data_IF_689499569976
#
_entry.id   IF_689499569976
#
_cell.length_a   1.000
_cell.length_b   1.000
_cell.length_c   1.000
_cell.angle_alpha   90.00
_cell.angle_beta   90.00
_cell.angle_gamma   90.00
#
_symmetry.space_group_name_H-M   'P 1'
#
loop_
_entity.id
_entity.type
_entity.pdbx_description
1 polymer ?
#
# COMPACT_ATOMS: atom_id res chain seq x y z
N UNK A 1 1.18 -1.99 24.29
CA UNK A 1 0.73 -2.69 23.06
C UNK A 1 2.06 -2.89 22.34
N UNK A 2 2.14 -3.90 21.73
CA UNK A 2 2.81 -4.45 20.34
C UNK A 2 2.77 -3.76 19.29
N UNK A 3 3.50 -3.40 18.38
CA UNK A 3 3.06 -2.38 16.98
C UNK A 3 2.45 -3.46 15.90
N UNK A 4 2.61 -4.67 16.30
CA UNK A 4 1.33 -5.37 15.40
C UNK A 4 -0.09 -5.71 15.92
N UNK A 5 -0.46 -5.38 16.90
CA UNK A 5 -1.31 -5.23 17.51
C UNK A 5 -2.26 -3.73 17.33
N UNK A 6 -1.49 -2.93 17.60
CA UNK A 6 -1.84 -1.46 16.78
C UNK A 6 -2.09 -1.52 15.55
N UNK A 7 -1.46 -2.18 14.55
CA UNK A 7 -1.81 -2.71 13.25
C UNK A 7 -2.86 -3.46 12.57
N UNK A 8 -3.32 -4.14 13.61
CA UNK A 8 -3.97 -5.22 13.31
C UNK A 8 -5.52 -4.21 13.46
N UNK A 9 -5.74 -3.58 15.14
CA UNK A 9 -6.92 -2.48 15.07
C UNK A 9 -7.02 -2.06 14.01
N UNK A 10 -6.20 -0.90 13.45
CA UNK A 10 -6.19 -0.42 12.69
C UNK A 10 -6.44 -0.28 11.42
N UNK A 11 -5.92 -1.92 11.03
CA UNK A 11 -6.39 -2.39 9.68
C UNK A 11 -8.02 -2.94 10.10
N UNK A 12 -8.63 -3.46 10.68
CA UNK A 12 -10.20 -3.85 10.98
C UNK A 12 -10.87 -2.17 10.66
N UNK A 13 -10.55 -1.13 11.37
CA UNK A 13 -11.42 0.06 11.13
C UNK A 13 -11.44 0.49 9.88
N UNK A 14 -9.78 0.40 8.84
CA UNK A 14 -9.98 0.74 7.50
C UNK A 14 -10.65 0.33 6.49
N UNK A 15 -11.04 -0.47 7.19
CA UNK A 15 -12.29 -1.57 5.54
C UNK A 15 -10.91 -1.78 4.44
N UNK A 16 -9.90 -2.33 4.93
CA UNK A 16 -9.49 -2.71 3.66
C UNK A 16 -9.77 -4.06 3.66
N UNK A 17 -8.68 -4.62 2.37
CA UNK A 17 -9.49 -6.02 2.30
C UNK A 17 -8.32 -7.26 3.12
N UNK A 18 -9.70 -8.09 3.55
CA UNK A 18 -8.95 -9.35 4.32
C UNK A 18 -7.35 -9.58 3.82
N UNK A 19 -7.05 -9.94 2.19
CA UNK A 19 -6.00 -10.03 2.05
C UNK A 19 -4.91 -8.92 2.25
N UNK A 20 -4.85 -7.90 2.28
CA UNK A 20 -4.24 -7.17 2.43
C UNK A 20 -4.33 -6.78 3.63
N UNK A 21 -5.04 -6.61 4.95
CA UNK A 21 -4.71 -6.58 6.39
C UNK A 21 -4.08 -7.89 6.47
N UNK A 22 -3.90 -9.37 6.15
CA UNK A 22 -3.01 -10.36 6.41
C UNK A 22 -1.75 -9.83 5.86
N UNK A 23 -1.16 -9.09 4.81
CA UNK A 23 0.07 -9.03 4.41
C UNK A 23 0.64 -7.82 5.21
N UNK A 24 0.04 -6.91 5.47
CA UNK A 24 0.15 -5.97 6.38
C UNK A 24 0.52 -6.04 8.07
N UNK A 25 -0.01 -6.91 8.24
CA UNK A 25 0.40 -7.42 9.41
C UNK A 25 1.24 -8.49 9.86
N UNK A 26 1.53 -9.31 8.37
CA UNK A 26 2.77 -10.33 8.65
C UNK A 26 4.03 -9.44 8.32
N UNK A 27 4.23 -8.58 7.69
CA UNK A 27 5.25 -6.78 6.98
C UNK A 27 5.09 -6.24 8.53
N UNK A 28 4.28 -6.35 9.12
CA UNK A 28 4.13 -5.68 10.50
C UNK A 28 5.27 -6.43 11.47
N UNK A 29 4.81 -7.89 11.60
CA UNK A 29 5.58 -8.94 12.74
C UNK A 29 7.19 -8.82 12.32
N UNK A 30 7.56 -9.18 10.99
CA UNK A 30 9.02 -8.92 10.46
C UNK A 30 9.99 -7.38 10.44
N UNK A 31 8.83 -6.58 11.01
CA UNK A 31 9.51 -5.41 11.02
C UNK A 31 9.57 -4.98 12.83
N UNK A 32 8.86 -5.76 13.75
CA UNK A 32 8.52 -5.63 14.88
C UNK A 32 10.00 -6.59 15.36
N UNK A 33 10.25 -7.70 14.63
CA UNK A 33 11.34 -8.52 15.42
C UNK A 33 12.57 -7.76 14.62
N UNK A 34 12.76 -7.26 13.84
CA UNK A 34 13.70 -6.04 13.42
C UNK A 34 14.03 -5.18 14.38
N UNK A 35 12.62 -4.61 14.77
CA UNK A 35 12.92 -3.07 15.77
C UNK A 35 13.15 -3.78 17.24
N UNK A 36 12.59 -5.13 17.56
CA UNK A 36 13.15 -5.62 18.97
C UNK A 36 14.72 -5.99 19.13
N UNK A 37 15.30 -6.76 17.99
CA UNK A 37 16.61 -7.30 17.97
C UNK A 37 17.49 -5.61 17.86
N UNK A 38 17.25 -4.46 17.78
CA UNK A 38 18.00 -3.47 17.20
C UNK A 38 18.17 -2.10 18.25
N UNK A 39 16.65 -2.45 18.57
CA UNK A 39 16.62 -1.13 19.84
C UNK A 39 15.61 -1.87 21.00
N UNK A 40 15.49 -3.17 21.34
CA UNK A 40 14.83 -3.53 22.39
C UNK A 40 13.36 -3.62 22.27
N UNK A 41 12.45 -4.14 23.56
CA UNK A 41 11.32 -3.77 23.66
C UNK A 41 10.37 -2.63 23.90
N UNK A 42 10.93 -1.77 24.51
CA UNK A 42 10.65 -0.47 24.86
C UNK A 42 10.22 0.51 23.82
N UNK A 43 11.16 0.34 22.59
CA UNK A 43 11.38 1.01 21.20
C UNK A 43 9.74 0.64 20.36
N UNK A 44 9.85 -0.99 20.12
CA UNK A 44 8.74 -1.45 19.97
C UNK A 44 7.22 -1.45 20.54
N UNK A 45 7.18 -0.87 22.02
CA UNK A 45 6.21 -0.54 22.78
C UNK A 45 5.94 0.98 21.61
N UNK A 46 6.89 1.58 22.15
CA UNK A 46 6.93 3.23 21.51
C UNK A 46 6.06 3.06 20.18
N UNK A 47 7.04 2.44 19.05
CA UNK A 47 6.01 2.28 17.73
C UNK A 47 4.74 2.02 17.84
N UNK A 48 4.21 0.92 18.76
CA UNK A 48 2.96 0.70 18.69
C UNK A 48 1.71 2.06 18.90
N UNK A 49 2.60 2.35 20.23
CA UNK A 49 1.48 3.64 21.28
C UNK A 49 1.39 4.95 19.92
N UNK A 50 2.51 5.33 19.49
CA UNK A 50 2.89 6.59 18.63
C UNK A 50 1.47 6.16 18.16
N UNK A 51 1.74 5.74 16.98
CA UNK A 51 -0.50 6.27 16.09
C UNK A 51 -1.37 6.20 16.80
N UNK A 52 -1.59 5.53 17.98
CA UNK A 52 -2.78 5.99 18.57
C UNK A 52 -2.91 7.35 19.51
N UNK A 53 -2.00 7.30 20.27
CA UNK A 53 -1.76 8.70 20.79
C UNK A 53 -1.87 9.88 19.76
N UNK A 54 -1.39 9.71 18.54
CA UNK A 54 -1.11 10.78 17.69
C UNK A 54 -2.79 11.12 16.79
N UNK A 55 -3.50 9.97 16.73
CA UNK A 55 -4.66 9.79 16.59
C UNK A 55 -5.52 10.74 17.08
N UNK A 56 -5.86 10.27 18.42
CA UNK A 56 -6.16 11.18 20.22
C UNK A 56 -5.81 12.99 19.92
N UNK A 57 -4.48 12.96 19.86
CA UNK A 57 -4.15 14.13 19.87
C UNK A 57 -4.82 15.20 18.72
N UNK A 58 -4.74 14.41 17.50
CA UNK A 58 -4.57 15.42 16.20
C UNK A 58 -5.78 15.27 15.56
N UNK A 59 -6.95 13.92 15.63
CA UNK A 59 -7.98 14.11 14.66
C UNK A 59 -9.07 14.04 15.79
N UNK A 60 -8.80 13.26 17.19
CA UNK A 60 -10.01 14.05 17.99
C UNK A 60 -9.94 14.45 18.91
N UNK A 61 -8.39 15.66 18.51
CA UNK A 61 -8.72 16.84 19.10
C UNK A 61 -8.27 17.43 20.45
N UNK A 62 -7.90 16.33 21.32
CA UNK A 62 -7.34 15.65 22.45
C UNK A 62 -6.16 16.76 23.23
N UNK A 63 -6.29 18.00 24.01
CA UNK A 63 -5.43 18.72 24.06
C UNK A 63 -4.61 17.83 25.39
N UNK A 64 -4.66 17.29 26.26
CA UNK A 64 -3.96 16.90 27.01
C UNK A 64 -2.93 15.34 26.34
N UNK A 65 -3.80 14.71 25.43
CA UNK A 65 -2.62 13.40 24.40
C UNK A 65 -1.89 14.38 23.78
N UNK A 66 -1.92 15.79 23.35
CA UNK A 66 -1.18 16.62 22.44
C UNK A 66 -0.33 17.47 23.13
N UNK A 67 -0.14 17.47 24.59
CA UNK A 67 0.66 17.92 25.25
C UNK A 67 1.49 16.81 25.83
N UNK A 68 0.94 15.75 26.06
CA UNK A 68 1.49 14.44 26.65
C UNK A 68 2.77 14.17 25.53
N UNK A 69 2.25 14.08 24.13
CA UNK A 69 2.42 13.75 22.91
C UNK A 69 3.89 14.18 22.66
N UNK A 70 3.79 15.69 22.69
CA UNK A 70 4.65 16.69 22.91
C UNK A 70 6.16 16.75 23.49
N UNK A 71 5.40 16.58 25.13
CA UNK A 71 6.39 16.50 25.93
C UNK A 71 7.53 14.59 25.77
N UNK A 72 6.57 13.80 25.64
CA UNK A 72 7.72 12.89 25.37
C UNK A 72 8.38 12.78 23.94
N UNK A 73 7.78 13.76 23.06
CA UNK A 73 8.71 13.70 21.80
C UNK A 73 9.91 15.02 21.55
N UNK A 74 9.36 15.72 22.50
CA UNK A 74 10.49 16.69 22.96
C UNK A 74 11.76 16.60 24.06
N UNK A 75 11.32 15.15 24.74
CA UNK A 75 12.36 14.87 26.01
C UNK A 75 13.22 13.42 24.98
N UNK A 76 12.44 12.70 23.74
CA UNK A 76 12.98 11.81 23.14
C UNK A 76 14.50 12.41 22.21
N UNK A 77 15.71 11.33 22.36
CA UNK A 77 16.71 11.67 21.74
C UNK A 77 16.95 11.98 20.54
N UNK A 78 17.57 12.59 19.69
CA UNK A 78 17.85 12.82 18.65
C UNK A 78 17.92 11.46 17.71
N UNK A 79 18.66 10.33 18.25
CA UNK A 79 18.73 9.61 17.44
C UNK A 79 17.62 8.50 17.74
N UNK A 80 16.79 8.33 18.43
CA UNK A 80 15.44 7.59 19.14
C UNK A 80 14.46 8.38 17.80
N UNK A 81 14.63 9.74 17.68
CA UNK A 81 12.87 10.19 16.80
C UNK A 81 13.85 9.69 15.13
N UNK A 82 15.06 9.53 14.98
CA UNK A 82 15.11 9.19 13.22
C UNK A 82 15.09 7.43 13.27
N UNK A 83 15.48 6.55 14.65
CA UNK A 83 14.89 5.29 14.36
C UNK A 83 13.15 5.28 13.97
N UNK A 84 12.91 6.02 14.84
CA UNK A 84 11.25 6.06 14.80
C UNK A 84 10.57 6.25 12.97
N UNK A 85 11.05 7.65 13.00
CA UNK A 85 11.01 8.23 11.33
C UNK A 85 11.37 7.02 10.29
N UNK A 86 12.60 6.43 10.75
CA UNK A 86 12.82 5.23 9.72
C UNK A 86 12.19 3.58 9.45
N UNK A 87 11.43 3.47 10.54
CA UNK A 87 10.95 2.35 10.71
C UNK A 87 9.52 2.73 10.24
N UNK A 88 8.86 4.00 10.39
CA UNK A 88 7.53 4.26 9.94
C UNK A 88 7.47 4.74 8.29
N UNK A 89 8.80 4.98 8.25
CA UNK A 89 9.05 5.22 6.76
C UNK A 89 9.17 4.35 5.76
N UNK A 90 9.67 3.05 6.94
CA UNK A 90 9.71 2.23 5.92
C UNK A 90 8.67 1.41 5.90
N UNK A 91 7.87 0.95 7.24
CA UNK A 91 6.56 -0.02 6.84
C UNK A 91 5.94 0.86 5.85
N UNK A 92 5.53 1.81 5.94
CA UNK A 92 4.86 2.65 4.76
C UNK A 92 5.36 2.74 3.38
N UNK A 93 6.20 2.61 2.60
CA UNK A 93 6.77 2.33 1.65
C UNK A 93 6.45 1.03 1.57
N UNK A 94 6.14 0.31 2.05
CA UNK A 94 5.60 -1.42 2.01
C UNK A 94 4.39 -1.49 1.83
N UNK A 95 3.84 -0.86 3.22
CA UNK A 95 2.68 -1.34 2.12
C UNK A 95 1.94 -0.56 1.17
N UNK A 96 2.10 0.95 1.04
CA UNK A 96 2.08 1.43 -0.48
C UNK A 96 2.30 0.41 -1.05
N UNK A 97 3.46 -0.10 -1.58
CA UNK A 97 3.71 -1.21 -2.47
C UNK A 97 2.98 -2.67 -2.02
N UNK A 98 2.57 -3.04 -1.08
CA UNK A 98 1.90 -4.23 -0.74
C UNK A 98 0.28 -4.15 -1.68
N UNK A 99 0.18 -2.19 -1.32
CA UNK A 99 -1.46 -2.04 -1.91
C UNK A 99 -1.31 -2.46 -3.38
N UNK A 100 -0.33 -1.70 -3.71
CA UNK A 100 -0.02 -2.06 -5.86
C UNK A 100 -0.21 -3.40 -5.63
N UNK A 101 0.44 -4.14 -4.93
CA UNK A 101 0.58 -6.00 -5.23
C UNK A 101 -1.33 -6.41 -5.57
N UNK A 102 -1.62 -6.12 -4.11
CA UNK A 102 -3.23 -6.05 -4.18
C UNK A 102 -4.07 -5.60 -5.06
N UNK A 103 -3.72 -4.69 -5.52
CA UNK A 103 -5.10 -4.21 -6.63
C UNK A 103 -4.29 -4.67 -7.93
N UNK A 104 -3.38 -4.87 -7.97
CA UNK A 104 -2.78 -5.92 -9.52
C UNK A 104 -3.21 -7.23 -9.64
N UNK A 105 -3.35 -7.49 -8.17
CA UNK A 105 -4.17 -9.06 -8.07
C UNK A 105 -5.58 -9.08 -7.76
N UNK A 106 -6.37 -7.73 -7.67
CA UNK A 106 -8.01 -8.19 -7.57
C UNK A 106 -8.19 -7.84 -9.01
N UNK A 107 -7.20 -7.08 -10.05
CA UNK A 107 -7.50 -6.58 -10.96
C UNK A 107 -7.47 -8.07 -12.30
N UNK A 108 -6.39 -8.56 -11.80
CA UNK A 108 -6.02 -9.84 -12.42
C UNK A 108 -7.38 -11.42 -11.82
N UNK A 109 -7.66 -11.14 -10.83
CA UNK A 109 -8.95 -11.82 -10.35
C UNK A 109 -10.00 -11.54 -11.10
N UNK A 110 -10.30 -10.21 -11.39
CA UNK A 110 -11.45 -10.16 -12.35
C UNK A 110 -11.27 -9.92 -13.99
N UNK A 111 -10.58 -10.36 -14.39
CA UNK A 111 -9.85 -10.76 -15.89
C UNK A 111 -10.00 -12.18 -15.87
N UNK A 112 -9.71 -13.15 -15.36
CA UNK A 112 -10.68 -14.64 -15.14
C UNK A 112 -11.74 -14.50 -15.26
N UNK A 113 -12.57 -13.47 -14.66
CA UNK A 113 -14.46 -13.66 -15.19
C UNK A 113 -14.33 -13.15 -15.69
N UNK A 114 -13.72 -12.23 -16.80
CA UNK A 114 -14.21 -11.65 -18.11
C UNK A 114 -14.45 -12.41 -19.51
N UNK A 115 -16.00 -12.16 -19.69
CA UNK A 115 -16.36 -12.59 -20.96
C UNK A 115 -16.72 -11.60 -22.13
N UNK A 116 -16.42 -11.10 -23.24
CA UNK A 116 -16.72 -10.73 -24.10
C UNK A 116 -18.36 -9.66 -23.97
N UNK A 117 -19.56 -10.20 -23.26
CA UNK A 117 -20.58 -9.97 -23.10
C UNK A 117 -20.56 -9.28 -21.68
N UNK A 118 -19.21 -9.30 -20.39
CA UNK A 118 -19.52 -8.70 -19.53
C UNK A 118 -17.84 -8.77 -19.21
N UNK A 119 -17.44 -7.40 -19.90
CA UNK A 119 -16.19 -6.84 -20.09
C UNK A 119 -15.64 -6.35 -18.58
N UNK A 120 -14.59 -6.06 -18.04
CA UNK A 120 -14.04 -5.56 -16.79
C UNK A 120 -14.03 -3.97 -16.82
N UNK A 121 -15.29 -3.69 -15.69
CA UNK A 121 -14.96 -2.47 -15.72
C UNK A 121 -13.71 -1.13 -15.75
N UNK A 122 -13.60 -0.24 -16.46
CA UNK A 122 -12.65 0.77 -16.73
C UNK A 122 -11.50 -0.03 -17.44
N UNK A 123 -11.90 -1.24 -18.30
CA UNK A 123 -11.08 -2.01 -19.07
C UNK A 123 -11.12 -1.33 -20.68
N UNK A 124 -10.10 -1.85 -21.69
CA UNK A 124 -10.39 -1.40 -23.00
C UNK A 124 -11.63 -2.52 -23.68
N UNK A 125 -11.82 -3.43 -22.91
CA UNK A 125 -13.10 -4.32 -23.49
C UNK A 125 -14.17 -3.68 -23.46
N UNK A 126 -14.20 -3.09 -22.11
CA UNK A 126 -15.54 -2.08 -21.63
C UNK A 126 -16.06 -1.27 -22.80
N UNK A 127 -14.70 -0.57 -22.74
CA UNK A 127 -14.83 0.91 -23.55
C UNK A 127 -15.08 -0.03 -25.53
N UNK A 128 -15.08 -0.75 -26.15
CA UNK A 128 -15.28 -1.22 -27.22
C UNK A 128 -16.60 -2.10 -27.08
N UNK A 129 -17.47 -2.57 -26.06
CA UNK A 129 -18.74 -3.60 -25.56
C UNK A 129 -19.11 -2.16 -25.76
N UNK A 130 -19.08 -0.73 -25.08
CA UNK A 130 -19.84 0.40 -25.01
C UNK A 130 -20.15 1.01 -26.22
N UNK A 131 -18.91 0.74 -27.41
CA UNK A 131 -19.21 1.33 -28.98
C UNK A 131 -19.78 0.50 -29.20
N UNK A 132 -19.80 -0.63 -29.03
CA UNK A 132 -20.90 -1.87 -29.89
C UNK A 132 -22.09 -1.39 -29.25
N UNK A 133 -22.97 -1.13 -28.12
CA UNK A 133 -24.00 -1.12 -27.70
C UNK A 133 -24.47 0.16 -28.33
N UNK A 134 -23.55 0.85 -28.55
CA UNK A 134 -24.01 2.19 -29.27
C UNK A 134 -24.38 2.02 -30.98
N UNK A 135 -23.80 1.22 -31.27
CA UNK A 135 -23.80 0.79 -32.43
C UNK A 135 -22.95 1.69 -33.72
N UNK A 136 -21.68 1.71 -33.04
CA UNK A 136 -20.59 1.93 -33.74
C UNK A 136 -20.31 0.76 -34.61
N UNK A 137 -19.62 0.63 -36.15
CA UNK A 137 -19.21 -0.25 -36.65
C UNK A 137 -17.59 -0.17 -36.59
N UNK A 138 -17.30 -1.65 -36.76
CA UNK A 138 -15.19 -2.26 -36.68
C UNK A 138 -14.43 -1.13 -37.31
N UNK A 139 -15.18 -0.61 -38.39
CA UNK A 139 -14.41 0.32 -38.42
C UNK A 139 -13.84 1.45 -38.32
N UNK A 140 -15.15 2.12 -37.90
CA UNK A 140 -15.45 3.12 -36.70
C UNK A 140 -14.79 3.92 -35.44
N UNK A 141 -14.78 2.61 -34.64
CA UNK A 141 -13.93 1.96 -33.50
C UNK A 141 -12.88 2.16 -34.16
N UNK A 142 -12.24 1.57 -34.78
CA UNK A 142 -10.99 0.94 -35.11
C UNK A 142 -10.26 2.59 -35.24
N UNK A 143 -10.92 3.17 -36.35
CA UNK A 143 -10.32 4.75 -36.81
C UNK A 143 -10.30 5.53 -35.24
N UNK A 144 -11.52 5.46 -34.33
CA UNK A 144 -10.94 6.59 -32.71
C UNK A 144 -9.88 5.82 -32.14
N UNK A 145 -9.17 4.61 -32.21
CA UNK A 145 -8.37 3.80 -31.39
C UNK A 145 -7.09 4.29 -32.61
N UNK A 146 -6.46 4.53 -33.88
CA UNK A 146 -5.82 5.03 -34.56
C UNK A 146 -5.33 6.46 -34.37
N UNK A 147 -6.52 7.61 -34.09
CA UNK A 147 -6.46 9.17 -33.75
C UNK A 147 -5.83 8.99 -32.04
N UNK A 148 -5.88 8.15 -30.91
CA UNK A 148 -6.13 8.04 -29.95
C UNK A 148 -4.23 8.72 -29.59
N UNK A 149 -4.05 9.60 -29.26
CA UNK A 149 -2.40 10.19 -28.96
C UNK A 149 -2.38 10.41 -27.13
N UNK A 150 -1.39 9.35 -26.55
CA UNK A 150 -1.67 9.53 -25.32
C UNK A 150 0.03 10.32 -24.83
N UNK A 151 0.05 11.14 -24.33
CA UNK A 151 1.33 11.49 -23.66
C UNK A 151 1.65 11.52 -22.51
N UNK A 152 1.83 10.95 -21.57
CA UNK A 152 2.11 11.61 -20.34
C UNK A 152 3.60 12.03 -19.92
N UNK A 153 3.18 13.06 -19.80
CA UNK A 153 4.40 14.51 -19.06
C UNK A 153 5.13 13.68 -17.51
N UNK A 154 5.94 13.08 -17.62
CA UNK A 154 6.56 12.79 -16.42
C UNK A 154 7.27 14.08 -15.86
N UNK A 155 6.82 14.58 -14.77
CA UNK A 155 7.33 15.85 -14.18
C UNK A 155 7.95 15.52 -12.73
N UNK A 156 9.11 16.08 -12.57
CA UNK A 156 10.16 15.91 -10.90
C UNK A 156 9.22 15.82 -10.26
N UNK A 157 9.31 14.86 -9.21
CA UNK A 157 8.46 15.23 -7.73
C UNK A 157 9.30 15.94 -6.79
N UNK A 158 9.11 17.03 -6.52
CA UNK A 158 10.15 17.93 -5.86
C UNK A 158 10.74 17.63 -4.28
N UNK A 159 10.06 16.72 -4.06
CA UNK A 159 10.76 15.87 -2.80
C UNK A 159 10.91 14.15 -2.55
N UNK A 160 11.17 13.81 -3.68
CA UNK A 160 11.03 12.53 -3.63
C UNK A 160 12.03 11.93 -4.80
N UNK A 161 13.92 12.56 -4.70
CA UNK A 161 14.77 11.55 -5.61
C UNK A 161 14.96 10.43 -4.76
N UNK A 162 14.25 9.10 -4.85
CA UNK A 162 14.38 7.91 -4.60
C UNK A 162 15.34 7.43 -4.97
N UNK A 163 16.37 6.90 -4.37
CA UNK A 163 17.28 6.17 -5.41
C UNK A 163 17.19 4.73 -5.95
N UNK A 164 17.04 4.60 -7.15
CA UNK A 164 17.02 3.33 -7.80
C UNK A 164 16.87 2.37 -7.25
N UNK A 165 18.30 2.11 -6.66
CA UNK A 165 18.58 1.05 -5.68
C UNK A 165 17.75 0.34 -4.95
N UNK A 166 17.06 1.57 -3.81
CA UNK A 166 16.01 1.40 -2.44
C UNK A 166 14.62 0.95 -3.07
N UNK A 167 14.17 1.68 -4.20
CA UNK A 167 13.11 1.48 -4.88
C UNK A 167 13.17 -0.46 -5.29
N UNK A 168 14.20 -0.74 -6.03
CA UNK A 168 14.31 -2.02 -6.10
C UNK A 168 14.09 -3.02 -5.07
N UNK A 169 14.88 -2.71 -3.89
CA UNK A 169 14.95 -3.55 -2.65
C UNK A 169 13.44 -3.69 -1.98
N UNK A 170 12.74 -2.34 -2.14
CA UNK A 170 11.62 -1.91 -1.87
C UNK A 170 10.10 -3.00 -2.49
N UNK A 171 10.44 -2.66 -3.80
CA UNK A 171 9.94 -4.17 -4.65
C UNK A 171 9.87 -5.54 -4.81
N UNK A 172 11.26 -5.76 -4.15
CA UNK A 172 11.50 -6.79 -4.31
C UNK A 172 10.76 -7.44 -2.77
N UNK A 173 11.39 -6.84 -1.68
CA UNK A 173 10.70 -7.15 -0.01
C UNK A 173 9.28 -7.08 -0.33
N UNK A 174 8.50 -6.37 -1.11
CA UNK A 174 6.70 -6.38 -0.98
C UNK A 174 6.48 -7.42 -2.09
N UNK A 175 7.39 -7.97 -2.79
CA UNK A 175 6.82 -9.44 -3.88
C UNK A 175 7.06 -10.38 -3.02
N UNK A 176 8.16 -10.46 -2.15
CA UNK A 176 8.47 -11.73 -1.41
C UNK A 176 7.07 -11.79 -0.15
N UNK A 177 6.63 -10.97 0.72
CA UNK A 177 5.98 -10.39 1.36
C UNK A 177 4.36 -10.94 0.83
N UNK A 178 4.37 -10.45 -0.63
CA UNK A 178 3.22 -10.42 -1.05
C UNK A 178 2.90 -12.08 -1.74
N UNK A 179 3.90 -12.80 -1.57
CA UNK A 179 4.07 -14.31 -1.77
C UNK A 179 3.69 -15.49 -0.70
N UNK A 180 3.58 -14.54 0.54
CA UNK A 180 3.59 -15.43 1.63
C UNK A 180 2.35 -15.72 1.70
N UNK A 181 2.41 -16.98 1.43
CA UNK A 181 0.81 -17.97 2.06
C UNK A 181 -0.17 -17.74 0.18
N UNK A 182 0.59 -17.47 -0.66
CA UNK A 182 -0.35 -17.76 -2.33
C UNK A 182 0.56 -18.72 -3.01
N UNK A 183 -0.90 -19.43 -3.15
CA UNK A 183 -0.22 -20.57 -4.24
C UNK A 183 -0.90 -20.57 -5.64
N UNK A 184 -1.32 -19.17 -6.32
CA UNK A 184 -1.93 -18.99 -7.39
C UNK A 184 -1.36 -18.48 -8.90
N UNK A 185 -0.69 -20.27 -9.08
CA UNK A 185 0.01 -20.29 -10.92
C UNK A 185 -0.85 -19.86 -11.45
N UNK A 186 -0.80 -19.05 -12.47
CA UNK A 186 -2.27 -18.79 -13.56
C UNK A 186 -1.62 -20.04 -14.57
N UNK A 187 -2.92 -20.63 -15.38
CA UNK A 187 -2.93 -21.69 -16.32
C UNK A 187 -1.35 -21.47 -17.31
N UNK A 188 -1.33 -19.93 -17.86
CA UNK A 188 -0.48 -19.58 -18.59
C UNK A 188 1.26 -19.73 -18.54
N UNK A 189 1.26 -20.21 -17.03
CA UNK A 189 2.58 -19.64 -16.15
C UNK A 189 3.11 -21.25 -16.11
N UNK A 190 2.29 -22.68 -16.72
CA UNK A 190 2.78 -23.94 -16.63
C UNK A 190 3.66 -23.52 -17.47
#
# INVERSE_FOLDING_TARGET
MHWKETVSNLAESSGISQSLSKRVINLTEILEELAEEKHGKEFVKKLGKLPIESAKALDEGDEDALKSLQKEMGDASLEEIKEILRMYTTFFHLVNSLEQYEISRVNRSREFEETPESPRKESIAESVYRMKEQGYSFEEALDTFHQMDIQPTITAHPTEARRRSVLLKQQELASMVSRLGDSDITPDEK
#
